data_IF_382465873870
#
_entry.id   IF_382465873870
#
_cell.length_a   1.000
_cell.length_b   1.000
_cell.length_c   1.000
_cell.angle_alpha   90.00
_cell.angle_beta   90.00
_cell.angle_gamma   90.00
#
_symmetry.space_group_name_H-M   'P 1'
#
loop_
_entity.id
_entity.type
_entity.pdbx_description
1 polymer ?
#
# COMPACT_ATOMS: atom_id res chain seq x y z
N UNK A 1 12.96 0.43 12.49
CA UNK A 1 12.57 0.03 14.07
C UNK A 1 13.08 0.95 14.81
N UNK A 2 14.39 0.61 15.08
CA UNK A 2 15.04 1.38 16.09
C UNK A 2 14.62 3.05 16.19
N UNK A 3 14.52 3.96 14.26
CA UNK A 3 14.60 5.09 14.41
C UNK A 3 13.06 5.64 14.60
N UNK A 4 12.12 4.66 14.18
CA UNK A 4 10.50 4.91 15.10
C UNK A 4 10.50 4.74 16.45
N UNK A 5 11.34 3.95 17.71
CA UNK A 5 11.71 4.03 18.65
C UNK A 5 11.67 5.44 19.04
N UNK A 6 12.78 6.31 18.34
CA UNK A 6 12.84 7.43 18.30
C UNK A 6 11.80 8.21 18.20
N UNK A 7 11.14 8.20 18.02
CA UNK A 7 9.77 9.04 17.29
C UNK A 7 10.09 9.59 15.99
N UNK A 8 11.08 9.40 15.13
CA UNK A 8 11.48 9.78 14.03
C UNK A 8 10.66 9.12 12.63
N UNK A 9 10.02 9.48 11.91
CA UNK A 9 9.20 9.31 10.25
C UNK A 9 10.39 7.94 9.78
N UNK A 10 10.04 7.28 9.49
CA UNK A 10 9.98 6.36 8.49
C UNK A 10 9.79 5.95 7.28
N UNK A 11 10.32 5.62 5.81
CA UNK A 11 9.63 4.90 4.92
C UNK A 11 9.98 3.60 4.55
N UNK A 12 9.40 3.39 5.52
CA UNK A 12 9.15 1.58 5.35
C UNK A 12 8.38 1.15 4.15
N UNK A 13 8.54 0.34 3.01
CA UNK A 13 7.82 -0.05 2.39
C UNK A 13 6.96 -0.98 2.90
N UNK A 14 4.93 -0.84 3.00
CA UNK A 14 4.81 -1.66 3.59
C UNK A 14 3.47 -2.38 2.27
N UNK A 15 4.35 -2.18 0.76
CA UNK A 15 3.30 -2.91 -0.23
C UNK A 15 3.50 -4.66 -0.15
N UNK A 16 4.52 -5.06 0.22
CA UNK A 16 4.92 -6.54 0.59
C UNK A 16 3.72 -7.02 1.37
N UNK A 17 3.67 -6.60 2.89
CA UNK A 17 2.97 -7.05 3.54
C UNK A 17 0.99 -6.44 3.57
N UNK A 18 0.83 -5.61 3.22
CA UNK A 18 -0.66 -5.80 2.21
C UNK A 18 -1.15 -6.43 1.73
N UNK A 19 0.16 -6.81 0.12
CA UNK A 19 -0.11 -8.11 -0.50
C UNK A 19 -0.03 -9.54 0.21
N UNK A 20 0.74 -9.90 1.89
CA UNK A 20 0.34 -10.60 2.39
C UNK A 20 -1.36 -10.87 2.77
N UNK A 21 -1.51 -9.81 3.16
CA UNK A 21 -3.08 -9.64 3.68
C UNK A 21 -4.46 -9.69 2.68
N UNK A 22 -3.69 -8.89 1.60
CA UNK A 22 -4.65 -9.03 0.10
C UNK A 22 -4.92 -10.65 -0.06
N UNK A 23 -4.21 -11.15 -0.24
CA UNK A 23 -3.44 -12.87 -0.93
C UNK A 23 -4.77 -13.57 0.27
N UNK A 24 -4.14 -13.45 1.27
CA UNK A 24 -4.88 -14.06 2.36
C UNK A 24 -6.80 -13.58 2.24
N UNK A 25 -7.30 -12.46 2.38
CA UNK A 25 -7.99 -12.50 2.04
C UNK A 25 -9.17 -12.94 0.61
N UNK A 26 -8.58 -12.78 -0.17
CA UNK A 26 -8.93 -13.04 -1.54
C UNK A 26 -9.07 -14.92 -1.35
N UNK A 27 -8.27 -15.68 -1.05
CA UNK A 27 -8.29 -16.89 -0.80
C UNK A 27 -9.50 -17.40 -0.17
N UNK A 28 -9.46 -16.67 1.33
CA UNK A 28 -10.67 -16.05 1.92
C UNK A 28 -12.30 -16.53 1.50
N UNK A 29 -11.83 -15.14 0.83
CA UNK A 29 -13.45 -14.89 0.04
C UNK A 29 -13.52 -15.99 -1.07
N UNK A 30 -12.57 -16.67 -1.76
CA UNK A 30 -12.79 -17.77 -2.58
C UNK A 30 -13.32 -19.30 -1.73
N UNK A 31 -13.01 -19.27 -0.55
CA UNK A 31 -13.74 -20.22 -0.09
C UNK A 31 -14.72 -20.12 0.55
N UNK A 32 -15.22 -18.94 1.43
CA UNK A 32 -16.40 -18.35 1.43
C UNK A 32 -17.55 -18.43 0.27
N UNK A 33 -17.07 -18.08 -0.77
CA UNK A 33 -17.78 -17.53 -1.72
C UNK A 33 -18.54 -16.42 -1.48
N UNK A 34 -17.67 -15.07 -1.11
CA UNK A 34 -17.75 -14.12 -0.84
C UNK A 34 -16.81 -12.97 -1.96
N UNK A 35 -17.99 -12.72 -3.00
CA UNK A 35 -17.12 -12.24 -4.70
C UNK A 35 -16.79 -10.45 -3.74
N UNK A 36 -17.54 -10.16 -2.78
CA UNK A 36 -17.22 -8.31 -2.52
C UNK A 36 -15.73 -8.73 -1.10
N UNK A 37 -15.47 -9.80 -0.85
CA UNK A 37 -14.23 -9.79 -0.25
C UNK A 37 -12.92 -9.51 -1.12
N UNK A 38 -13.58 -10.49 -1.84
CA UNK A 38 -12.37 -10.87 -3.12
C UNK A 38 -12.29 -9.16 -4.03
N UNK A 39 -13.30 -8.78 -4.47
CA UNK A 39 -13.34 -7.03 -5.13
C UNK A 39 -12.16 -6.25 -4.13
N UNK A 40 -12.77 -6.51 -2.66
CA UNK A 40 -11.79 -5.38 -1.70
C UNK A 40 -10.69 -5.19 -1.74
N UNK A 41 -9.95 -7.21 -1.89
CA UNK A 41 -8.61 -7.64 -1.68
C UNK A 41 -7.95 -7.09 -3.35
N UNK A 42 -8.86 -7.18 -3.79
CA UNK A 42 -7.98 -6.99 -5.97
C UNK A 42 -7.79 -4.81 -6.01
N UNK A 43 -9.03 -4.57 -5.25
CA UNK A 43 -8.98 -3.21 -5.35
C UNK A 43 -7.88 -2.38 -4.43
N UNK A 44 -7.75 -3.14 -3.54
CA UNK A 44 -6.26 -2.95 -2.46
C UNK A 44 -5.45 -3.12 -2.80
N UNK A 45 -4.83 -3.64 -3.78
CA UNK A 45 -3.59 -4.16 -4.79
C UNK A 45 -3.60 -3.31 -6.14
N UNK A 46 -4.51 -3.15 -6.70
CA UNK A 46 -4.18 -2.09 -7.58
C UNK A 46 -4.55 -0.89 -7.36
N UNK A 47 -4.98 -0.25 -6.31
CA UNK A 47 -4.40 1.12 -5.49
C UNK A 47 -3.12 0.94 -5.28
N UNK A 48 -2.14 0.11 -4.41
CA UNK A 48 -0.98 0.40 -4.24
C UNK A 48 0.14 0.32 -5.20
N UNK A 49 -0.13 -0.64 -6.84
CA UNK A 49 0.28 -0.29 -8.00
C UNK A 49 0.10 1.40 -8.82
N UNK A 50 -1.23 1.64 -9.30
CA UNK A 50 -1.90 2.90 -9.12
C UNK A 50 -1.09 4.39 -8.48
N UNK A 51 -0.85 3.92 -7.34
CA UNK A 51 -0.30 5.03 -6.33
C UNK A 51 0.92 5.33 -6.52
N UNK A 52 1.98 4.23 -6.76
CA UNK A 52 3.73 4.34 -6.75
C UNK A 52 3.55 4.65 -8.35
N UNK A 53 2.85 4.28 -9.73
CA UNK A 53 2.74 4.57 -10.86
C UNK A 53 2.01 6.58 -11.15
N UNK A 54 1.45 6.80 -10.12
CA UNK A 54 1.61 8.03 -10.13
C UNK A 54 2.48 9.18 -9.41
N UNK A 55 3.80 8.45 -9.13
CA UNK A 55 5.04 9.00 -8.66
C UNK A 55 4.72 9.18 -7.29
N UNK A 56 3.51 8.84 -6.42
CA UNK A 56 4.17 8.57 -4.72
C UNK A 56 4.22 7.23 -4.59
N UNK A 57 5.49 7.19 -3.97
CA UNK A 57 5.77 6.16 -3.39
C UNK A 57 7.11 6.14 -2.20
N UNK A 58 7.35 5.00 -1.53
CA UNK A 58 8.35 5.10 -0.37
C UNK A 58 9.66 5.02 -0.87
N UNK A 59 10.66 5.63 0.14
CA UNK A 59 11.75 5.67 -0.17
C UNK A 59 12.59 4.87 -1.38
N UNK A 60 12.64 3.67 -1.06
CA UNK A 60 13.55 2.56 -1.62
C UNK A 60 12.82 2.11 -2.63
N UNK A 61 11.69 2.72 -3.03
CA UNK A 61 11.40 2.89 -4.56
C UNK A 61 11.95 3.73 -5.34
N UNK A 62 11.66 5.21 -4.92
CA UNK A 62 12.24 5.95 -5.28
C UNK A 62 13.65 6.39 -5.49
N UNK A 63 14.18 5.80 -4.87
CA UNK A 63 15.72 5.53 -4.89
C UNK A 63 16.08 4.88 -6.11
N UNK A 64 15.06 3.75 -7.02
CA UNK A 64 15.72 2.77 -8.06
C UNK A 64 15.02 3.73 -9.21
N UNK A 65 14.23 4.80 -9.50
CA UNK A 65 14.22 5.54 -10.11
C UNK A 65 15.39 6.86 -10.56
N UNK A 66 15.27 7.88 -9.77
CA UNK A 66 16.28 8.52 -9.64
C UNK A 66 16.97 9.61 -8.03
N UNK A 67 18.03 9.85 -7.87
CA UNK A 67 18.14 10.40 -6.75
C UNK A 67 17.01 12.03 -6.29
N UNK A 68 16.26 11.93 -7.22
CA UNK A 68 15.32 13.74 -7.60
C UNK A 68 13.86 13.07 -6.61
N UNK A 69 13.97 11.74 -7.10
CA UNK A 69 12.35 11.11 -6.83
C UNK A 69 12.07 11.39 -5.61
N UNK A 70 10.76 12.34 -5.63
CA UNK A 70 10.07 12.46 -3.93
C UNK A 70 9.93 11.22 -3.74
N UNK A 71 9.58 11.16 -2.61
CA UNK A 71 9.31 9.97 -1.71
C UNK A 71 8.12 10.11 -0.48
N UNK A 72 7.01 9.62 0.11
CA UNK A 72 6.47 9.75 0.97
C UNK A 72 7.22 8.63 2.49
N UNK A 73 6.99 8.90 3.87
CA UNK A 73 6.89 8.43 4.40
C UNK A 73 6.05 7.68 4.45
N UNK A 74 6.19 6.25 5.91
CA UNK A 74 4.91 5.18 5.37
C UNK A 74 3.72 5.24 6.05
N UNK A 75 3.74 6.69 6.70
CA UNK A 75 2.65 6.69 7.27
C UNK A 75 1.08 7.70 5.92
N UNK A 76 2.24 8.40 5.03
CA UNK A 76 2.14 9.58 4.56
C UNK A 76 1.38 8.76 3.11
N UNK A 77 2.47 7.84 2.75
CA UNK A 77 2.07 6.72 2.12
C UNK A 77 0.73 5.64 2.49
N UNK A 78 0.43 5.43 3.74
CA UNK A 78 -0.69 4.52 3.74
C UNK A 78 -2.05 5.00 3.88
N UNK A 79 -1.75 6.63 4.48
CA UNK A 79 -2.71 7.62 4.29
C UNK A 79 -3.18 7.72 2.46
N UNK A 80 -2.59 8.18 1.78
CA UNK A 80 -2.43 8.22 0.50
C UNK A 80 -3.75 6.55 -0.07
N UNK A 81 -2.98 5.47 0.57
CA UNK A 81 -3.33 4.54 -0.01
C UNK A 81 -5.04 3.94 0.56
N UNK A 82 -4.88 4.64 1.80
CA UNK A 82 -6.62 4.71 2.66
C UNK A 82 -7.92 5.85 1.12
N UNK A 83 -7.12 6.79 1.08
CA UNK A 83 -7.55 8.00 0.50
C UNK A 83 -8.28 7.52 -0.63
N UNK A 84 -6.98 6.65 -1.53
CA UNK A 84 -7.86 6.16 -3.10
C UNK A 84 -8.47 5.18 -2.66
N UNK A 85 -8.51 3.92 -1.99
CA UNK A 85 -9.17 3.16 -1.63
C UNK A 85 -10.50 3.40 -1.72
N UNK A 86 -11.04 4.38 -0.50
CA UNK A 86 -12.27 5.01 0.09
C UNK A 86 -12.97 5.79 -1.25
N UNK A 87 -12.03 6.12 -2.22
CA UNK A 87 -12.53 6.80 -3.30
C UNK A 87 -13.35 5.61 -4.72
N UNK A 88 -12.71 4.68 -4.49
CA UNK A 88 -13.47 3.39 -5.59
C UNK A 88 -14.18 2.57 -4.57
N UNK A 89 -14.33 2.52 -3.20
CA UNK A 89 -15.31 2.10 -2.58
C UNK A 89 -16.68 2.64 -2.31
N UNK A 90 -16.23 3.65 -2.83
CA UNK A 90 -17.80 4.77 -2.39
C UNK A 90 -18.69 4.80 -3.55
#
# INVERSE_FOLDING_TARGET
>A
YRNHQKGLHTSTNPIASIFAWTRGLHFRGEFDQNPELIVFADNLEKVCVETVESGKMTKDLAMLISPKQEWLNTEDFLNTLKQRLEKILA
#
